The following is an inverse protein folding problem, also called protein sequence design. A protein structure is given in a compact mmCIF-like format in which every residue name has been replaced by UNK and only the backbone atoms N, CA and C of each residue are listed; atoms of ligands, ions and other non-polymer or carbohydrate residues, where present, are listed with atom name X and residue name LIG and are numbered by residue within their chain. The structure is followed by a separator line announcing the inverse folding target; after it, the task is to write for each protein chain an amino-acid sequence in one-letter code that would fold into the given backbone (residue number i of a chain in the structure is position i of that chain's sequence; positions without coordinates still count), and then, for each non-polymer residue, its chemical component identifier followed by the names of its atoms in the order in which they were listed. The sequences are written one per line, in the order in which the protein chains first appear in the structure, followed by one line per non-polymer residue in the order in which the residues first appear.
data_IF_984849758420
#
_entry.id   IF_984849758420
#
_cell.length_a   1.000
_cell.length_b   1.000
_cell.length_c   1.000
_cell.angle_alpha   90.00
_cell.angle_beta   90.00
_cell.angle_gamma   90.00
#
_symmetry.space_group_name_H-M   'P 1'
#
loop_
_entity.id
_entity.type
_entity.pdbx_description
1 polymer ?
#
# COMPACT_ATOMS: atom_id res chain seq x y z
N UNK A 1 -9.10 -7.83 22.92
CA UNK A 1 -9.85 -8.24 21.80
C UNK A 1 -10.19 -7.13 20.42
N UNK A 2 -9.49 -7.59 19.24
CA UNK A 2 -9.56 -6.72 18.16
C UNK A 2 -8.05 -6.12 18.18
N UNK A 3 -7.81 -5.64 19.20
CA UNK A 3 -6.63 -4.43 19.33
C UNK A 3 -5.14 -5.33 19.15
N UNK A 4 -5.21 -6.18 20.20
CA UNK A 4 -4.33 -7.05 19.71
C UNK A 4 -3.62 -8.16 19.12
N UNK A 5 -4.59 -8.28 18.25
CA UNK A 5 -4.64 -9.00 17.39
C UNK A 5 -3.97 -8.34 16.03
N UNK A 6 -4.36 -6.88 15.77
CA UNK A 6 -3.72 -5.59 14.88
C UNK A 6 -2.37 -5.49 15.17
N UNK A 7 -1.97 -5.50 16.54
CA UNK A 7 -0.32 -5.06 17.18
C UNK A 7 0.04 -6.18 16.54
N UNK A 8 -0.40 -7.31 16.78
CA UNK A 8 0.74 -9.29 16.45
C UNK A 8 0.38 -9.64 15.45
N UNK A 9 -0.23 -9.05 14.48
CA UNK A 9 -0.40 -9.12 12.59
C UNK A 9 1.31 -7.77 12.39
N UNK A 10 0.73 -6.48 12.90
CA UNK A 10 1.90 -5.51 12.49
C UNK A 10 3.11 -6.11 12.99
N UNK A 11 3.75 -6.66 13.99
CA UNK A 11 4.75 -7.18 14.80
C UNK A 11 5.50 -8.45 13.47
N UNK A 12 4.97 -8.75 12.73
CA UNK A 12 5.56 -9.86 11.86
C UNK A 12 6.64 -9.32 11.50
N UNK A 13 7.90 -10.37 10.98
CA UNK A 13 9.06 -9.36 10.47
C UNK A 13 8.34 -9.70 8.75
N UNK A 14 8.36 -8.93 7.81
CA UNK A 14 8.06 -8.99 6.25
C UNK A 14 9.21 -8.38 5.93
N UNK A 15 9.50 -9.37 4.71
CA UNK A 15 10.34 -9.02 3.48
C UNK A 15 10.52 -7.47 2.78
N UNK A 16 11.59 -7.07 3.48
CA UNK A 16 11.38 -5.08 3.05
C UNK A 16 12.06 -5.03 1.27
N UNK A 17 10.53 -4.89 0.79
CA UNK A 17 11.07 -4.50 -0.54
C UNK A 17 11.77 -2.17 -0.37
N UNK A 18 12.55 -2.47 -0.25
CA UNK A 18 12.98 -1.11 0.12
C UNK A 18 13.79 -0.23 -0.93
N UNK A 19 14.59 -0.73 -1.44
CA UNK A 19 15.42 0.04 -2.62
C UNK A 19 13.99 0.59 -3.26
N UNK A 20 13.38 -0.16 -4.17
CA UNK A 20 13.17 -0.25 -5.41
C UNK A 20 11.96 0.70 -5.55
N UNK A 21 10.68 0.76 -4.22
CA UNK A 21 9.87 1.53 -4.12
C UNK A 21 10.12 3.10 -4.03
N UNK A 22 10.90 3.79 -3.95
CA UNK A 22 11.24 5.08 -3.61
C UNK A 22 11.36 5.45 -5.18
N UNK A 23 12.06 4.35 -5.96
CA UNK A 23 12.40 5.10 -7.68
C UNK A 23 11.02 4.52 -8.19
N UNK A 24 10.08 3.99 -7.69
CA UNK A 24 9.00 3.76 -8.38
C UNK A 24 7.88 4.69 -8.23
N UNK A 25 8.11 5.35 -6.93
CA UNK A 25 6.85 6.60 -6.77
C UNK A 25 7.27 7.33 -7.78
N UNK A 26 8.84 7.57 -8.03
CA UNK A 26 9.43 9.06 -8.60
C UNK A 26 8.88 8.49 -10.14
N UNK A 27 9.04 7.65 -10.67
CA UNK A 27 8.63 6.84 -11.89
C UNK A 27 6.89 7.36 -11.98
N UNK A 28 6.37 7.09 -10.98
CA UNK A 28 4.50 6.74 -10.66
C UNK A 28 4.42 8.80 -11.02
N UNK A 29 4.63 9.17 -10.16
CA UNK A 29 4.61 10.86 -10.24
C UNK A 29 4.78 11.26 -11.26
N UNK A 30 5.98 10.67 -12.26
CA UNK A 30 6.18 11.59 -13.58
C UNK A 30 5.27 11.23 -14.38
N UNK A 31 4.83 9.94 -14.43
CA UNK A 31 3.67 9.30 -15.18
C UNK A 31 2.58 9.56 -15.20
N UNK A 32 2.06 9.68 -14.06
CA UNK A 32 0.85 10.23 -13.78
C UNK A 32 0.73 11.85 -13.58
N UNK A 33 1.81 12.97 -13.71
CA UNK A 33 1.99 13.96 -13.85
C UNK A 33 1.49 14.70 -12.25
N UNK A 34 1.53 13.36 -11.14
CA UNK A 34 1.17 14.05 -10.06
C UNK A 34 2.24 14.39 -9.12
N UNK A 35 2.11 14.79 -7.93
CA UNK A 35 2.97 14.97 -6.72
C UNK A 35 2.71 14.88 -5.45
N UNK A 36 3.02 13.64 -4.86
CA UNK A 36 2.60 13.55 -3.93
C UNK A 36 3.15 14.18 -2.58
N UNK A 37 2.62 14.35 -1.53
CA UNK A 37 2.95 14.91 -0.14
C UNK A 37 3.95 14.15 0.64
N UNK A 38 4.68 15.08 1.55
CA UNK A 38 5.77 13.67 2.10
C UNK A 38 4.93 12.62 2.61
N UNK A 39 4.21 13.25 3.37
CA UNK A 39 3.03 12.10 3.87
C UNK A 39 2.32 10.98 3.45
N UNK A 40 1.81 11.47 2.13
CA UNK A 40 1.77 10.39 1.08
C UNK A 40 2.56 9.57 0.70
N UNK A 41 4.15 9.40 -0.20
CA UNK A 41 4.94 8.81 0.23
C UNK A 41 4.88 8.15 1.39
N UNK A 42 5.19 9.02 2.83
CA UNK A 42 5.75 7.58 3.71
C UNK A 42 4.26 6.59 3.55
N UNK A 43 3.44 7.21 3.95
CA UNK A 43 2.05 6.46 3.58
C UNK A 43 2.22 4.48 2.49
N UNK A 44 2.90 5.59 1.81
CA UNK A 44 2.81 4.40 0.28
C UNK A 44 4.11 3.74 0.99
N UNK A 45 4.91 3.89 1.36
CA UNK A 45 6.48 3.10 1.95
C UNK A 45 6.14 2.62 2.84
N UNK A 46 4.97 2.86 4.36
CA UNK A 46 4.40 1.98 5.16
C UNK A 46 3.81 0.66 4.79
N UNK A 47 3.18 0.99 3.48
CA UNK A 47 2.52 -0.08 3.03
C UNK A 47 3.30 -1.17 2.72
N UNK A 48 4.24 -0.98 2.18
CA UNK A 48 5.20 -2.47 1.74
C UNK A 48 6.43 -2.43 2.84
N UNK A 49 6.56 -1.53 3.61
CA UNK A 49 7.61 -1.65 4.96
C UNK A 49 6.90 -2.69 6.04
N UNK A 50 5.53 -2.05 6.67
CA UNK A 50 4.97 -2.54 7.38
C UNK A 50 3.95 -3.87 7.03
N UNK A 51 4.22 -4.92 8.37
CA UNK A 51 2.45 -5.65 8.33
C UNK A 51 1.36 -4.47 8.25
N UNK A 52 0.88 -3.71 9.01
CA UNK A 52 -0.44 -3.34 8.67
C UNK A 52 0.10 -1.90 8.18
N UNK A 53 -0.44 -0.99 7.26
CA UNK A 53 -0.72 0.62 7.46
C UNK A 53 -1.93 1.24 7.72
N UNK A 54 -1.91 2.34 8.21
CA UNK A 54 -3.08 2.96 8.30
C UNK A 54 -3.22 4.66 7.55
N UNK A 55 -3.87 4.24 6.63
CA UNK A 55 -3.98 5.66 6.00
C UNK A 55 -5.25 6.41 6.40
N UNK A 56 -4.97 7.46 6.72
CA UNK A 56 -6.20 8.32 7.61
C UNK A 56 -6.34 9.84 6.55
N UNK A 57 -7.06 10.11 6.99
CA UNK A 57 -7.21 11.99 6.25
C UNK A 57 -8.97 12.20 6.17
N UNK A 58 -9.04 13.36 6.17
CA UNK A 58 -10.52 14.25 5.65
C UNK A 58 -10.99 14.19 4.42
N UNK A 59 -11.97 14.38 3.57
CA UNK A 59 -12.31 14.21 2.81
C UNK A 59 -11.67 14.92 1.20
N UNK A 60 -11.14 14.34 0.37
CA UNK A 60 -10.55 15.11 -0.34
C UNK A 60 -8.64 15.29 -0.19
N UNK A 61 -8.11 14.28 0.49
CA UNK A 61 -7.03 14.27 0.69
C UNK A 61 -6.46 13.11 0.12
N UNK A 62 -6.60 12.68 -1.29
CA UNK A 62 -6.19 11.95 -1.88
C UNK A 62 -5.76 10.69 -1.34
N UNK A 63 -6.65 9.96 -0.43
CA UNK A 63 -6.59 8.76 -0.01
C UNK A 63 -7.03 7.61 -1.07
N UNK A 64 -7.42 8.01 -2.25
CA UNK A 64 -7.63 7.05 -3.53
C UNK A 64 -6.53 6.87 -4.38
N UNK A 65 -5.58 7.64 -4.47
CA UNK A 65 -4.62 7.98 -5.22
C UNK A 65 -3.44 7.16 -4.60
N UNK A 66 -3.35 7.04 -2.97
CA UNK A 66 -2.06 6.47 -2.38
C UNK A 66 -2.92 5.42 -2.60
N UNK A 67 -4.18 4.76 -2.44
CA UNK A 67 -4.32 3.37 -2.51
C UNK A 67 -3.91 3.00 -3.85
N UNK A 68 -4.39 3.65 -5.10
CA UNK A 68 -3.86 3.38 -6.39
C UNK A 68 -2.33 3.21 -6.63
N UNK A 69 -1.99 4.01 -6.28
CA UNK A 69 -0.30 3.68 -6.45
C UNK A 69 0.08 2.37 -5.83
N UNK A 70 -0.20 2.44 -4.50
CA UNK A 70 -0.40 1.06 -3.78
C UNK A 70 -0.15 -0.47 -4.66
N UNK A 71 -1.16 -0.34 -5.22
CA UNK A 71 -1.97 -1.53 -6.04
C UNK A 71 -0.93 -1.57 -7.02
N UNK A 72 -0.60 -0.46 -7.96
CA UNK A 72 0.26 -0.25 -8.62
C UNK A 72 1.26 -1.26 -8.76
N UNK A 73 2.38 -0.36 -7.94
CA UNK A 73 3.45 -1.22 -6.90
C UNK A 73 3.14 -2.19 -7.27
N UNK A 74 2.39 -3.08 -6.19
CA UNK A 74 1.86 -4.45 -5.75
C UNK A 74 1.70 -5.11 -7.25
N UNK A 75 1.33 -4.66 -8.11
CA UNK A 75 1.08 -5.18 -9.65
C UNK A 75 2.60 -5.61 -9.94
N UNK A 76 3.12 -4.60 -9.99
CA UNK A 76 4.43 -3.84 -10.58
C UNK A 76 6.05 -5.32 -9.87
N UNK A 77 6.08 -5.55 -8.75
CA UNK A 77 6.43 -6.37 -8.12
C UNK A 77 6.59 -8.28 -7.50
N UNK A 78 4.84 -7.84 -8.72
CA UNK A 78 4.35 -9.04 -8.07
C UNK A 78 4.92 -10.10 -9.44
N UNK A 79 5.74 -9.63 -10.52
CA UNK A 79 5.38 -9.92 -11.51
C UNK A 79 7.42 -10.59 -11.34
N UNK A 80 7.67 -9.85 -10.64
CA UNK A 80 8.94 -10.52 -10.11
C UNK A 80 9.46 -11.58 -9.33
N UNK A 81 8.41 -12.03 -8.07
CA UNK A 81 8.92 -12.80 -7.63
C UNK A 81 7.37 -13.30 -7.13
N UNK A 82 7.43 -14.38 -6.99
CA UNK A 82 5.80 -15.27 -6.19
C UNK A 82 5.26 -14.73 -4.90
N UNK A 83 5.08 -13.34 -4.77
CA UNK A 83 4.88 -13.23 -2.80
C UNK A 83 2.83 -13.44 -2.41
N UNK A 84 2.94 -14.12 -2.00
CA UNK A 84 1.53 -13.97 -0.95
C UNK A 84 1.34 -13.05 -0.14
N UNK A 85 1.24 -11.74 -0.73
CA UNK A 85 0.89 -10.91 0.13
C UNK A 85 -0.84 -10.47 -0.14
N UNK A 86 -1.35 -10.42 1.02
CA UNK A 86 -3.01 -10.21 0.93
C UNK A 86 -3.08 -8.55 1.38
N UNK A 87 -3.64 -7.50 0.26
CA UNK A 87 -4.22 -6.27 0.80
C UNK A 87 -5.42 -6.01 1.00
N UNK A 88 -6.06 -5.60 2.06
CA UNK A 88 -7.18 -5.64 2.86
C UNK A 88 -7.40 -3.90 2.40
N UNK A 89 -8.86 -3.51 1.61
CA UNK A 89 -9.19 -2.06 1.54
C UNK A 89 -10.51 -2.62 2.58
N UNK A 90 -10.46 -1.49 3.39
CA UNK A 90 -12.03 -1.10 4.21
C UNK A 90 -12.43 0.30 4.02
N UNK A 91 -13.55 0.20 3.50
CA UNK A 91 -13.85 2.11 3.27
C UNK A 91 -15.48 1.31 3.42
N UNK A 92 -16.27 2.76 4.17
CA UNK A 92 -17.62 2.25 4.79
C UNK A 92 -18.76 2.20 3.55
N UNK A 93 -18.68 2.18 2.61
CA UNK A 93 -19.64 2.05 1.58
C UNK A 93 -18.67 2.18 0.39
N UNK A 94 -18.18 0.66 0.14
CA UNK A 94 -18.28 1.01 -2.14
C UNK A 94 -17.37 -0.81 -1.38
N UNK A 95 -17.45 -1.74 -2.67
CA UNK A 95 -17.76 -3.15 -2.23
C UNK A 95 -16.11 -3.56 -1.77
N UNK A 96 -16.53 -4.50 -0.82
CA UNK A 96 -15.32 -5.11 -0.73
C UNK A 96 -14.45 -5.92 -2.02
N UNK A 97 -13.79 -5.23 -3.07
CA UNK A 97 -13.11 -6.18 -4.02
C UNK A 97 -11.91 -6.64 -3.34
N UNK A 98 -12.12 -7.93 -2.83
CA UNK A 98 -11.13 -8.78 -2.49
C UNK A 98 -10.00 -8.90 -4.01
N UNK A 99 -8.90 -8.13 -4.38
CA UNK A 99 -7.75 -8.66 -4.66
C UNK A 99 -7.27 -9.61 -4.52
N UNK A 100 -8.02 -10.85 -5.61
CA UNK A 100 -6.52 -12.07 -5.02
C UNK A 100 -5.39 -11.90 -6.42
N UNK A 101 -4.33 -11.53 -5.72
CA UNK A 101 -3.42 -11.43 -6.84
C UNK A 101 -3.63 -13.17 -7.66
N UNK A 102 -3.63 -13.35 -8.99
CA UNK A 102 -3.92 -14.33 -9.22
C UNK A 102 -2.51 -15.10 -9.43
N UNK A 103 -2.87 -16.42 -9.66
CA UNK A 103 -1.79 -17.47 -9.77
C UNK A 103 -0.94 -17.23 -10.82
#
# INVERSE_FOLDING_TARGET
GVTSKIVTLGLQDIPTINSDIQFEIDVFEKEQKIKFADSQREAILGAFNNGIEIITGGPGTGKTTIIKAIIHFLQLFSELQPYHKYFFLLTPWLSINFFHTLQ
#
